data_IF_641102506344
#
_entry.id   IF_641102506344
#
_cell.length_a   1.000
_cell.length_b   1.000
_cell.length_c   1.000
_cell.angle_alpha   90.00
_cell.angle_beta   90.00
_cell.angle_gamma   90.00
#
_symmetry.space_group_name_H-M   'P 1'
#
loop_
_entity.id
_entity.type
_entity.pdbx_description
1 polymer ?
#
# COMPACT_ATOMS: atom_id res chain seq x y z
N UNK A 1 -20.54 -36.03 -9.32
CA UNK A 1 -21.68 -35.22 -8.90
C UNK A 1 -21.27 -34.14 -9.38
N UNK A 2 -22.18 -33.88 -9.51
CA UNK A 2 -22.15 -31.97 -9.94
C UNK A 2 -22.56 -31.55 -8.79
N UNK A 3 -21.13 -30.68 -8.06
CA UNK A 3 -21.97 -29.52 -6.88
C UNK A 3 -22.82 -28.60 -7.63
N UNK A 4 -23.79 -28.94 -6.76
CA UNK A 4 -24.90 -27.44 -7.41
C UNK A 4 -24.45 -26.47 -6.67
N UNK A 5 -23.63 -25.56 -7.68
CA UNK A 5 -22.98 -24.02 -6.86
C UNK A 5 -24.73 -23.44 -6.41
N UNK A 6 -24.31 -23.66 -5.71
CA UNK A 6 -25.25 -22.33 -3.94
C UNK A 6 -25.16 -21.35 -4.22
N UNK A 7 -25.90 -20.09 -4.58
CA UNK A 7 -25.15 -18.95 -4.67
C UNK A 7 -24.62 -18.68 -3.34
N UNK A 8 -23.19 -17.94 -3.02
CA UNK A 8 -22.91 -17.41 -2.28
C UNK A 8 -23.81 -16.06 -1.90
N UNK A 9 -24.27 -16.30 -0.80
CA UNK A 9 -24.59 -14.61 0.24
C UNK A 9 -23.83 -13.57 -0.16
N UNK A 10 -22.46 -14.09 -0.05
CA UNK A 10 -21.62 -13.10 0.09
C UNK A 10 -20.58 -12.44 -0.81
N UNK A 11 -21.05 -13.04 -2.69
CA UNK A 11 -20.34 -12.98 -3.91
C UNK A 11 -19.96 -11.62 -3.57
N UNK A 12 -20.90 -10.72 -3.33
CA UNK A 12 -20.56 -9.08 -3.42
C UNK A 12 -19.30 -9.07 -2.54
N UNK A 13 -19.08 -9.07 -1.66
CA UNK A 13 -18.14 -9.37 -0.70
C UNK A 13 -16.75 -9.79 -0.90
N UNK A 14 -17.11 -10.89 -1.26
CA UNK A 14 -15.75 -11.76 -2.04
C UNK A 14 -14.80 -10.84 -3.35
N UNK A 15 -16.31 -10.36 -4.04
CA UNK A 15 -15.60 -9.93 -5.65
C UNK A 15 -14.84 -8.33 -5.24
N UNK A 16 -15.33 -7.85 -4.11
CA UNK A 16 -14.58 -6.39 -4.02
C UNK A 16 -13.37 -6.56 -3.16
N UNK A 17 -13.52 -7.73 -1.89
CA UNK A 17 -12.26 -8.30 -1.36
C UNK A 17 -10.86 -8.88 -2.24
N UNK A 18 -11.45 -9.27 -3.58
CA UNK A 18 -10.50 -9.49 -4.82
C UNK A 18 -9.55 -8.27 -5.56
N UNK A 19 -10.84 -7.56 -5.53
CA UNK A 19 -10.39 -6.58 -6.16
C UNK A 19 -9.40 -5.68 -5.52
N UNK A 20 -9.50 -5.32 -4.19
CA UNK A 20 -8.75 -4.88 -3.20
C UNK A 20 -7.34 -5.52 -3.01
N UNK A 21 -7.49 -6.68 -3.19
CA UNK A 21 -6.57 -7.48 -2.88
C UNK A 21 -5.41 -7.44 -4.10
N UNK A 22 -6.14 -7.23 -5.58
CA UNK A 22 -5.19 -7.08 -6.54
C UNK A 22 -4.05 -5.56 -6.89
N UNK A 23 -5.10 -4.71 -5.83
CA UNK A 23 -4.65 -3.33 -5.52
C UNK A 23 -3.35 -3.28 -4.85
N UNK A 24 -3.33 -4.33 -3.42
CA UNK A 24 -2.62 -4.27 -2.41
C UNK A 24 -1.43 -4.65 -3.28
N UNK A 25 -1.65 -5.96 -3.36
CA UNK A 25 -0.29 -6.53 -4.24
C UNK A 25 0.65 -5.91 -5.11
N UNK A 26 -0.26 -4.92 -6.07
CA UNK A 26 0.40 -4.53 -6.82
C UNK A 26 0.74 -2.76 -6.47
N UNK A 27 0.25 -2.28 -4.95
CA UNK A 27 0.91 -1.17 -4.76
C UNK A 27 2.26 -1.61 -3.85
N UNK A 28 2.39 -2.90 -3.45
CA UNK A 28 3.03 -3.08 -2.81
C UNK A 28 4.75 -3.70 -3.68
N UNK A 29 4.21 -4.47 -4.06
CA UNK A 29 5.27 -4.29 -5.49
C UNK A 29 6.01 -3.02 -6.12
N UNK A 30 5.20 -2.06 -6.00
CA UNK A 30 5.57 -0.55 -6.58
C UNK A 30 6.13 -0.02 -5.54
N UNK A 31 6.13 0.29 -4.23
CA UNK A 31 7.17 0.33 -3.50
C UNK A 31 8.23 -0.40 -2.98
N UNK A 32 7.58 -1.69 -2.87
CA UNK A 32 9.25 -2.21 -3.13
C UNK A 32 10.44 -1.83 -4.28
N UNK A 33 9.68 -1.79 -5.50
CA UNK A 33 10.46 -1.13 -6.14
C UNK A 33 11.01 0.38 -6.23
N UNK A 34 10.31 1.66 -5.14
CA UNK A 34 10.76 2.50 -4.84
C UNK A 34 12.01 2.01 -4.65
N UNK A 35 11.45 1.55 -2.63
CA UNK A 35 12.83 1.17 -1.74
C UNK A 35 13.79 0.71 -2.48
N UNK A 36 13.78 -0.36 -3.20
CA UNK A 36 15.27 -0.48 -4.02
C UNK A 36 16.46 0.45 -4.62
N UNK A 37 15.63 1.21 -5.06
CA UNK A 37 16.08 2.23 -5.74
C UNK A 37 16.10 3.78 -4.79
N UNK A 38 16.03 3.51 -3.87
CA UNK A 38 15.79 4.95 -2.66
C UNK A 38 17.14 4.12 -2.24
N UNK A 39 17.48 2.83 -1.97
CA UNK A 39 18.76 2.27 -1.44
C UNK A 39 19.94 2.38 -2.12
N UNK A 40 20.08 2.19 -3.38
CA UNK A 40 21.13 2.08 -4.27
C UNK A 40 21.41 3.32 -4.45
N UNK A 41 20.08 4.54 -4.66
CA UNK A 41 20.80 5.84 -4.76
C UNK A 41 21.22 6.21 -3.19
N UNK A 42 21.28 5.67 -2.47
CA UNK A 42 21.74 6.07 -0.51
C UNK A 42 20.99 7.12 0.09
N UNK A 43 19.60 6.82 -0.15
CA UNK A 43 18.92 7.73 0.52
C UNK A 43 18.24 6.88 2.12
N UNK A 44 18.68 6.45 2.43
CA UNK A 44 18.45 5.46 3.96
C UNK A 44 17.13 5.32 4.49
N UNK A 45 16.90 6.45 4.42
CA UNK A 45 15.49 6.72 5.64
C UNK A 45 14.51 6.54 4.37
N UNK A 46 14.66 7.16 3.35
CA UNK A 46 13.64 6.80 2.19
C UNK A 46 13.11 5.28 2.35
N UNK A 47 14.30 4.93 1.91
CA UNK A 47 14.41 3.66 1.49
C UNK A 47 13.78 2.29 2.47
N UNK A 48 14.04 2.73 3.91
CA UNK A 48 13.61 2.18 5.12
C UNK A 48 12.27 2.12 5.09
N UNK A 49 11.44 3.61 4.87
CA UNK A 49 10.07 3.92 4.90
C UNK A 49 9.48 3.48 4.12
N UNK A 50 9.90 3.17 2.13
CA UNK A 50 9.03 2.51 1.43
C UNK A 50 8.84 1.33 1.87
N UNK A 51 10.13 0.45 1.98
CA UNK A 51 10.03 -0.98 2.61
C UNK A 51 9.07 -1.11 3.88
N UNK A 52 8.73 -0.28 4.91
CA UNK A 52 7.72 -0.78 5.93
C UNK A 52 6.44 -1.15 4.97
N UNK A 53 6.15 0.76 4.17
CA UNK A 53 4.62 0.55 3.44
C UNK A 53 4.46 -0.72 2.85
N UNK A 54 5.83 -0.79 2.03
CA UNK A 54 5.30 -2.35 1.25
C UNK A 54 4.82 -3.34 1.91
N UNK A 55 5.78 -3.54 3.55
CA UNK A 55 5.52 -4.90 3.87
C UNK A 55 3.76 -4.71 4.56
N UNK A 56 3.31 -3.25 4.73
CA UNK A 56 2.04 -3.15 5.46
C UNK A 56 1.18 -3.42 4.17
N UNK A 57 1.33 -2.92 2.88
CA UNK A 57 0.58 -3.68 2.01
C UNK A 57 0.44 -4.70 1.95
N UNK A 58 1.62 -5.67 2.07
CA UNK A 58 1.58 -7.19 1.85
C UNK A 58 0.65 -7.90 3.19
N UNK A 59 0.88 -7.39 4.09
CA UNK A 59 -0.22 -7.73 5.08
C UNK A 59 -1.99 -7.06 5.19
N UNK A 60 -2.36 -6.13 3.98
CA UNK A 60 -3.51 -5.89 3.76
C UNK A 60 -3.87 -6.83 2.60
N UNK A 61 -2.96 -7.38 2.37
CA UNK A 61 -3.71 -8.19 1.01
C UNK A 61 -3.64 -10.19 1.81
N UNK A 62 -2.38 -10.19 3.05
CA UNK A 62 -3.33 -11.30 3.53
C UNK A 62 -4.64 -11.25 4.64
N UNK A 63 -4.21 -10.12 5.01
CA UNK A 63 -5.61 -9.28 5.56
C UNK A 63 -7.12 -9.95 4.46
N UNK A 64 -7.18 -9.15 3.66
CA UNK A 64 -8.36 -9.49 2.75
C UNK A 64 -8.07 -11.01 1.92
N UNK A 65 -7.05 -11.69 2.21
CA UNK A 65 -7.27 -13.11 1.82
C UNK A 65 -7.47 -13.91 2.58
N UNK A 66 -7.17 -13.91 3.88
CA UNK A 66 -8.45 -14.79 4.83
C UNK A 66 -9.70 -14.33 5.01
N UNK A 67 -9.80 -13.17 4.96
CA UNK A 67 -11.71 -12.50 4.76
C UNK A 67 -12.33 -13.33 3.51
N UNK A 68 -11.63 -13.30 2.47
CA UNK A 68 -12.21 -13.84 1.15
C UNK A 68 -12.26 -15.71 1.36
N UNK A 69 -11.48 -16.10 1.97
CA UNK A 69 -11.53 -17.88 2.31
C UNK A 69 -12.51 -18.02 3.48
N UNK A 70 -12.54 -17.28 4.37
CA UNK A 70 -13.66 -17.24 5.73
C UNK A 70 -15.43 -17.06 5.18
N UNK A 71 -15.30 -16.29 4.25
CA UNK A 71 -16.17 -16.35 2.96
C UNK A 71 -17.01 -17.10 1.77
N UNK A 72 -15.73 -18.19 2.45
CA UNK A 72 -15.85 -19.63 1.27
C UNK A 72 -15.73 -18.93 -0.44
N UNK A 73 -14.54 -17.79 -0.80
CA UNK A 73 -14.29 -16.99 -1.87
C UNK A 73 -13.14 -18.09 -2.13
N UNK A 74 -12.94 -17.79 -3.50
CA UNK A 74 -11.10 -18.26 -4.17
C UNK A 74 -10.84 -17.00 -4.31
N UNK A 75 -9.30 -17.26 -3.85
CA UNK A 75 -8.02 -16.19 -3.44
C UNK A 75 -7.50 -15.83 -4.93
N UNK A 76 -7.78 -14.13 -5.42
CA UNK A 76 -6.89 -13.77 -7.22
C UNK A 76 -5.62 -13.36 -6.71
N UNK A 77 -4.76 -13.76 -6.82
CA UNK A 77 -3.51 -13.37 -6.47
C UNK A 77 -3.04 -12.19 -7.29
N UNK A 78 -3.22 -11.73 -8.77
CA UNK A 78 -3.02 -11.37 -9.61
C UNK A 78 -2.66 -9.73 -9.25
N UNK A 79 -1.54 -9.24 -9.43
CA UNK A 79 -1.72 -7.60 -9.07
C UNK A 79 -2.22 -6.92 -9.94
N UNK A 80 -3.21 -5.88 -10.07
CA UNK A 80 -4.03 -5.22 -10.55
C UNK A 80 -3.73 -3.99 -11.51
N UNK A 81 -2.17 -3.81 -11.49
CA UNK A 81 -1.48 -2.83 -12.36
C UNK A 81 0.05 -3.72 -12.51
N UNK A 82 0.76 -3.63 -13.39
CA UNK A 82 2.28 -3.56 -13.47
C UNK A 82 3.00 -2.48 -13.12
N UNK A 83 3.69 -2.70 -12.13
CA UNK A 83 5.01 -1.86 -11.57
C UNK A 83 5.63 -1.09 -12.49
N UNK A 84 5.42 0.28 -12.75
CA UNK A 84 6.12 1.58 -12.96
C UNK A 84 7.23 1.61 -12.68
N UNK A 85 8.00 1.76 -14.19
CA UNK A 85 9.78 2.42 -13.56
C UNK A 85 9.70 3.87 -13.37
N UNK A 86 9.74 4.28 -12.40
CA UNK A 86 9.31 5.78 -12.28
C UNK A 86 11.08 6.20 -11.15
N UNK A 87 12.14 6.57 -11.46
CA UNK A 87 13.21 6.90 -11.06
C UNK A 87 13.28 8.31 -10.04
N UNK A 88 12.63 8.71 -10.27
CA UNK A 88 12.48 10.72 -10.05
C UNK A 88 11.58 10.60 -8.78
N UNK A 89 13.09 10.73 -7.38
CA UNK A 89 11.94 10.96 -6.31
C UNK A 89 10.46 11.84 -6.18
N UNK A 90 10.24 12.91 -6.98
CA UNK A 90 9.41 13.73 -6.39
C UNK A 90 8.04 13.08 -7.79
N UNK A 91 8.63 12.20 -8.71
CA UNK A 91 7.19 11.34 -9.51
C UNK A 91 7.43 10.32 -8.38
N UNK A 92 7.95 9.55 -7.70
CA UNK A 92 7.56 8.27 -7.34
C UNK A 92 6.85 8.98 -6.15
N UNK A 93 6.69 10.09 -5.47
CA UNK A 93 5.98 10.34 -4.29
C UNK A 93 4.82 10.82 -4.64
N UNK A 94 4.53 11.68 -6.27
CA UNK A 94 3.38 12.15 -6.47
C UNK A 94 2.31 10.90 -7.33
N UNK A 95 3.12 9.42 -7.61
CA UNK A 95 2.49 8.89 -8.06
C UNK A 95 1.90 7.65 -7.08
N UNK A 96 2.94 7.38 -5.93
CA UNK A 96 2.47 7.26 -4.44
C UNK A 96 1.01 7.73 -4.07
N UNK A 97 1.09 9.03 -3.87
CA UNK A 97 0.09 10.13 -3.43
C UNK A 97 -1.46 9.57 -4.64
N UNK A 98 -1.25 9.07 -5.72
CA UNK A 98 -2.03 9.03 -6.37
C UNK A 98 -3.05 7.66 -6.32
N UNK A 99 -2.07 6.75 -5.81
CA UNK A 99 -2.14 5.41 -5.52
C UNK A 99 -3.14 5.29 -4.36
N UNK A 100 -3.04 5.97 -3.43
CA UNK A 100 -3.06 6.14 -2.08
C UNK A 100 -4.51 6.85 -1.77
N UNK A 101 -4.71 7.85 -2.62
CA UNK A 101 -6.11 8.45 -3.08
C UNK A 101 -7.00 7.56 -3.45
N UNK A 102 -6.71 6.98 -4.55
CA UNK A 102 -7.35 5.73 -5.61
C UNK A 102 -7.52 4.68 -4.85
N UNK A 103 -6.52 4.35 -3.70
CA UNK A 103 -7.23 2.76 -2.53
C UNK A 103 -7.99 3.20 -1.82
N UNK A 104 -8.47 4.99 -1.03
CA UNK A 104 -8.94 5.34 0.21
C UNK A 104 -10.13 5.47 -0.84
N UNK A 105 -10.39 5.96 -1.66
CA UNK A 105 -12.04 6.54 -2.23
C UNK A 105 -12.42 4.74 -3.13
N UNK A 106 -11.79 3.96 -3.39
CA UNK A 106 -11.93 2.76 -3.59
C UNK A 106 -12.56 1.82 -2.16
N UNK A 107 -12.02 1.80 -1.02
CA UNK A 107 -12.05 1.39 0.53
C UNK A 107 -13.41 2.11 0.86
N UNK A 108 -13.44 3.15 0.88
CA UNK A 108 -14.95 3.71 1.04
C UNK A 108 -16.24 3.05 0.23
N UNK A 109 -16.00 3.56 -0.96
CA UNK A 109 -17.07 2.31 -1.84
C UNK A 109 -17.39 1.58 -1.68
N UNK A 110 -16.03 0.10 -1.35
CA UNK A 110 -16.07 -0.95 -0.53
C UNK A 110 -16.61 -1.00 0.38
N UNK A 111 -16.62 -0.16 1.18
CA UNK A 111 -17.15 -0.42 2.62
C UNK A 111 -18.70 -0.17 2.59
N UNK A 112 -19.14 1.06 1.60
CA UNK A 112 -20.48 1.10 1.95
C UNK A 112 -21.48 0.00 1.28
N UNK A 113 -20.50 -0.56 0.15
CA UNK A 113 -21.19 -1.84 -0.80
C UNK A 113 -21.39 -2.69 0.08
N UNK A 114 -20.53 -3.20 1.19
CA UNK A 114 -20.31 -4.64 2.17
C UNK A 114 -21.42 -3.91 3.38
N UNK A 115 -21.78 -2.78 3.33
CA UNK A 115 -23.06 -2.62 4.63
C UNK A 115 -24.08 -2.42 3.99
N UNK A 116 -24.40 -2.15 2.21
CA UNK A 116 -25.80 -2.37 1.88
C UNK A 116 -26.00 -4.27 1.48
N UNK A 117 -24.71 -4.76 1.95
CA UNK A 117 -24.86 -6.32 1.73
C UNK A 117 -24.99 -7.10 2.45
N UNK A 118 -25.42 -6.20 3.83
CA UNK A 118 -25.53 -6.74 5.60
C UNK A 118 -24.11 -7.69 5.60
N UNK A 119 -23.18 -7.06 5.21
CA UNK A 119 -21.69 -7.70 5.51
C UNK A 119 -20.83 -6.51 6.65
N UNK A 120 -21.53 -6.41 7.76
CA UNK A 120 -20.84 -5.73 9.14
C UNK A 120 -19.15 -5.95 9.14
N UNK A 121 -18.72 -7.28 8.75
CA UNK A 121 -17.33 -7.21 9.40
C UNK A 121 -16.83 -6.99 8.35
N UNK A 122 -16.82 -7.26 6.97
CA UNK A 122 -16.08 -6.90 5.42
C UNK A 122 -16.51 -5.13 5.52
N UNK A 123 -17.22 -4.68 5.96
CA UNK A 123 -17.56 -3.04 5.98
C UNK A 123 -16.66 -2.74 6.87
N UNK A 124 -16.57 -3.15 8.07
CA UNK A 124 -15.47 -2.73 9.50
C UNK A 124 -14.19 -2.43 8.47
N UNK A 125 -13.96 -3.71 8.02
CA UNK A 125 -12.02 -3.99 7.57
C UNK A 125 -11.94 -2.99 6.44
N UNK A 126 -12.72 -2.45 5.73
CA UNK A 126 -12.46 -1.62 4.64
C UNK A 126 -12.06 -0.06 5.34
N UNK A 127 -13.03 0.28 6.24
CA UNK A 127 -12.50 1.09 7.36
C UNK A 127 -11.61 1.24 8.16
N UNK A 128 -11.31 0.27 8.68
CA UNK A 128 -9.72 0.06 9.05
C UNK A 128 -8.30 0.41 8.03
N UNK A 129 -8.82 -0.55 7.14
CA UNK A 129 -7.94 -0.44 5.88
C UNK A 129 -7.46 1.26 5.16
N UNK A 130 -8.48 1.78 5.49
CA UNK A 130 -8.83 2.99 4.84
C UNK A 130 -8.18 4.12 5.62
N UNK A 131 -7.80 4.14 7.01
CA UNK A 131 -7.07 4.76 7.98
C UNK A 131 -5.67 4.33 7.50
N UNK A 132 -5.42 3.20 7.33
CA UNK A 132 -3.81 2.83 6.98
C UNK A 132 -3.68 3.57 5.42
N UNK A 133 -3.89 3.68 5.30
CA UNK A 133 -4.05 4.73 3.87
C UNK A 133 -3.61 5.69 3.86
N UNK A 134 -4.90 6.70 4.69
CA UNK A 134 -4.78 7.59 4.93
C UNK A 134 -3.42 8.31 5.56
N UNK A 135 -2.59 7.12 6.36
CA UNK A 135 -1.58 7.72 6.98
C UNK A 135 -0.23 7.62 6.22
N UNK A 136 -0.49 6.69 5.08
CA UNK A 136 0.82 6.66 3.85
C UNK A 136 0.59 7.72 3.17
N UNK A 137 -0.69 8.25 2.96
CA UNK A 137 -0.76 9.25 2.27
C UNK A 137 -0.50 10.83 3.04
N UNK A 138 -0.75 10.72 3.89
CA UNK A 138 -0.20 11.95 5.09
C UNK A 138 1.10 11.90 4.31
N UNK A 139 2.17 10.58 4.86
CA UNK A 139 3.33 10.77 5.06
C UNK A 139 3.86 11.18 3.59
N UNK A 140 3.56 10.28 2.27
CA UNK A 140 3.64 11.05 0.91
C UNK A 140 3.72 12.56 0.59
N UNK A 141 2.78 12.95 1.30
CA UNK A 141 2.14 14.34 0.65
C UNK A 141 3.19 15.30 1.60
N UNK A 142 3.51 14.67 3.12
CA UNK A 142 4.93 15.65 3.62
C UNK A 142 5.83 15.49 3.04
N UNK A 143 6.79 14.69 2.50
CA UNK A 143 7.78 14.10 2.18
C UNK A 143 7.79 14.97 0.49
N UNK A 144 6.69 14.59 0.05
CA UNK A 144 6.49 15.89 -1.55
C UNK A 144 6.81 17.13 -1.05
N UNK A 145 5.91 17.19 -0.22
CA UNK A 145 6.29 19.15 0.32
C UNK A 145 7.74 19.06 0.74
N UNK A 146 8.10 18.48 1.66
CA UNK A 146 9.37 18.79 1.95
C UNK A 146 10.46 19.22 0.86
N UNK A 147 10.18 17.96 -0.42
CA UNK A 147 11.36 17.79 -1.39
C UNK A 147 11.00 18.99 -2.11
N UNK A 148 9.74 19.88 -2.09
CA UNK A 148 9.70 20.98 -2.93
C UNK A 148 9.89 22.24 -2.21
N UNK A 149 10.16 22.39 -0.80
CA UNK A 149 10.22 23.28 -0.16
C UNK A 149 11.92 23.32 -0.18
N UNK A 150 12.53 22.54 0.05
CA UNK A 150 13.68 22.54 0.78
C UNK A 150 14.89 22.17 -1.28
N UNK A 151 14.07 22.09 -2.04
CA UNK A 151 14.30 21.36 -3.47
C UNK A 151 15.54 20.47 -3.34
N UNK A 152 15.75 19.87 -4.67
CA UNK A 152 16.29 17.99 -4.83
C UNK A 152 17.28 18.03 -3.84
N UNK A 153 18.44 18.30 -3.88
CA UNK A 153 20.05 19.04 -3.72
C UNK A 153 19.66 18.95 -2.47
N UNK A 154 19.08 20.10 -1.22
CA UNK A 154 18.77 20.08 0.26
C UNK A 154 18.27 18.62 0.64
N UNK A 155 16.70 18.34 0.31
CA UNK A 155 16.38 17.51 0.90
C UNK A 155 17.48 16.29 0.62
N UNK A 156 17.55 15.86 -0.53
CA UNK A 156 18.31 14.33 -0.62
C UNK A 156 19.38 14.43 -0.08
N UNK A 157 19.97 15.61 0.14
CA UNK A 157 21.38 15.44 0.99
C UNK A 157 21.46 15.32 2.63
N UNK A 158 19.95 16.05 3.17
CA UNK A 158 19.35 16.15 4.06
C UNK A 158 19.31 14.11 4.67
N UNK A 159 18.78 13.44 3.54
CA UNK A 159 18.38 12.16 3.90
C UNK A 159 19.43 11.09 3.87
N UNK A 160 20.70 11.64 3.07
CA UNK A 160 22.10 10.90 3.39
C UNK A 160 22.79 11.69 4.38
N UNK A 161 22.86 12.59 5.21
CA UNK A 161 23.23 13.00 6.08
C UNK A 161 22.64 11.83 7.48
N UNK A 162 21.39 11.62 7.62
CA UNK A 162 20.88 10.57 8.56
C UNK A 162 21.39 9.36 8.69
N UNK A 163 21.92 9.02 7.61
CA UNK A 163 22.90 7.67 7.39
C UNK A 163 23.91 8.17 8.35
N UNK A 164 25.00 8.97 7.64
CA UNK A 164 26.33 9.46 8.48
C UNK A 164 26.08 9.58 9.73
N UNK A 165 25.19 10.12 10.27
CA UNK A 165 25.08 10.23 11.65
C UNK A 165 24.28 8.79 12.89
N UNK A 166 23.33 7.66 12.06
CA UNK A 166 22.75 6.32 12.31
C UNK A 166 24.50 5.78 12.30
N UNK A 167 24.81 5.68 11.42
CA UNK A 167 26.30 4.75 11.26
C UNK A 167 27.63 5.48 12.41
N UNK A 168 27.61 6.41 12.77
CA UNK A 168 28.57 7.31 13.66
C UNK A 168 27.75 6.83 15.31
N UNK A 169 26.61 6.54 15.19
CA UNK A 169 25.91 6.51 16.71
C UNK A 169 25.46 4.85 16.87
N UNK A 170 26.26 3.86 16.11
CA UNK A 170 26.41 2.23 16.55
C UNK A 170 24.80 2.06 16.10
N UNK A 171 23.76 2.76 15.05
CA UNK A 171 22.43 2.35 15.43
C UNK A 171 22.51 1.46 13.87
N UNK A 172 23.08 0.97 13.00
CA UNK A 172 23.01 0.47 11.90
C UNK A 172 23.04 -1.04 12.54
N UNK A 173 22.38 -2.02 13.13
CA UNK A 173 21.67 -3.04 13.49
C UNK A 173 21.62 -4.20 12.04
N UNK A 174 22.45 -4.72 11.72
CA UNK A 174 22.39 -6.01 10.32
C UNK A 174 21.29 -6.11 9.56
#
# INVERSE_FOLDING_TARGET
MEKIKVANKYQKSIDLLNDALGKEIATSLQYMYFHVHFEDAGYEYLSKKMRMISIAEMRHSEELSDRILFLQGDVNMNPSFTTRQISDPKEMFRFAIQLEHSTIDSYNDAARIAAEADDSVTHKMFQDLAVEEEEHLDYFRNELQNLLDYGDKEYLALQSFARSKAEAEGKVSE
#
